data_IF_326151725344
#
_entry.id   IF_326151725344
#
_cell.length_a   1.000
_cell.length_b   1.000
_cell.length_c   1.000
_cell.angle_alpha   90.00
_cell.angle_beta   90.00
_cell.angle_gamma   90.00
#
_symmetry.space_group_name_H-M   'P 1'
#
loop_
_entity.id
_entity.type
_entity.pdbx_description
1 polymer ?
#
# COMPACT_ATOMS: atom_id res chain seq x y z
N UNK A 1 58.65 38.70 -2.23
CA UNK A 1 58.42 37.97 -3.82
C UNK A 1 59.69 37.31 -3.13
N UNK A 2 59.14 35.47 -3.32
CA UNK A 2 59.48 34.25 -3.51
C UNK A 2 59.38 33.57 -3.11
N UNK A 3 59.42 32.56 -4.42
CA UNK A 3 58.50 31.34 -4.33
C UNK A 3 58.60 29.85 -3.31
N UNK A 4 57.63 29.60 -3.38
CA UNK A 4 58.06 27.69 -2.97
C UNK A 4 56.64 26.68 -3.02
N UNK A 5 56.27 26.53 -4.38
CA UNK A 5 55.44 25.40 -4.43
C UNK A 5 55.89 24.53 -3.45
N UNK A 6 55.15 23.34 -3.29
CA UNK A 6 55.50 21.96 -3.94
C UNK A 6 54.00 21.26 -4.10
N UNK A 7 53.74 20.39 -4.88
CA UNK A 7 53.18 19.29 -5.53
C UNK A 7 51.87 18.74 -4.62
N UNK A 8 51.27 18.67 -5.99
CA UNK A 8 50.10 18.01 -6.13
C UNK A 8 49.79 16.53 -5.19
N UNK A 9 48.86 15.90 -4.74
CA UNK A 9 48.88 13.91 -4.21
C UNK A 9 47.37 14.24 -5.11
N UNK A 10 47.40 13.72 -5.78
CA UNK A 10 45.90 13.24 -5.89
C UNK A 10 45.63 12.18 -5.53
N UNK A 11 44.65 12.08 -4.38
CA UNK A 11 43.66 10.83 -3.97
C UNK A 11 42.45 10.92 -4.13
N UNK A 12 42.41 9.96 -5.06
CA UNK A 12 40.87 9.47 -6.05
C UNK A 12 40.69 8.28 -4.84
N UNK A 13 39.87 8.02 -4.05
CA UNK A 13 39.34 7.34 -2.92
C UNK A 13 37.96 6.83 -3.67
N UNK A 14 38.09 5.38 -4.28
CA UNK A 14 37.25 5.40 -4.50
C UNK A 14 35.49 5.12 -3.62
N UNK A 15 34.52 5.49 -4.45
CA UNK A 15 33.46 5.04 -3.58
C UNK A 15 33.16 3.48 -3.14
N UNK A 16 33.16 3.26 -2.09
CA UNK A 16 32.28 1.79 -1.90
C UNK A 16 30.81 1.99 -1.45
N UNK A 17 29.81 2.35 -1.61
CA UNK A 17 28.64 2.64 -1.99
C UNK A 17 28.47 0.62 -1.38
N UNK A 18 28.31 0.43 -0.15
CA UNK A 18 27.49 -0.71 0.46
C UNK A 18 26.38 -0.49 0.51
N UNK A 19 25.71 -1.01 -0.96
CA UNK A 19 24.36 -1.60 -1.01
C UNK A 19 24.41 -2.31 0.14
N UNK A 20 23.37 -1.85 1.42
CA UNK A 20 22.63 -2.59 2.50
C UNK A 20 21.33 -3.29 1.34
N UNK A 21 21.04 -4.23 1.47
CA UNK A 21 19.78 -4.24 1.19
C UNK A 21 18.94 -4.78 1.78
N UNK A 22 18.23 -3.50 2.43
CA UNK A 22 17.29 -3.67 3.52
C UNK A 22 16.38 -4.88 2.77
N UNK A 23 16.37 -5.85 3.68
CA UNK A 23 15.41 -7.08 3.50
C UNK A 23 13.72 -6.22 4.07
N UNK A 24 12.68 -6.26 3.79
CA UNK A 24 11.26 -6.30 4.58
C UNK A 24 11.54 -6.09 5.85
N UNK A 25 11.70 -5.46 6.91
CA UNK A 25 11.43 -5.72 8.08
C UNK A 25 10.24 -5.76 8.42
N UNK A 26 9.55 -7.08 8.74
CA UNK A 26 8.56 -7.27 9.24
C UNK A 26 8.77 -6.35 10.57
N UNK A 27 7.81 -5.16 11.04
CA UNK A 27 7.77 -4.53 11.78
C UNK A 27 7.75 -5.50 13.40
N UNK A 28 8.76 -5.75 13.73
CA UNK A 28 8.41 -6.33 15.26
C UNK A 28 9.27 -5.43 16.02
N UNK A 29 8.50 -5.04 16.82
CA UNK A 29 8.94 -4.24 18.20
C UNK A 29 8.39 -5.00 19.36
N UNK A 30 9.06 -5.39 20.20
CA UNK A 30 9.31 -5.97 22.06
C UNK A 30 8.54 -4.92 22.77
N UNK A 31 7.24 -5.11 23.45
CA UNK A 31 7.06 -4.24 24.59
C UNK A 31 7.55 -5.34 25.81
N UNK A 32 8.47 -5.06 26.86
CA UNK A 32 9.02 -5.56 27.47
C UNK A 32 7.96 -5.37 28.75
N UNK A 33 7.10 -6.18 29.21
CA UNK A 33 6.87 -6.12 30.55
C UNK A 33 7.02 -7.50 31.17
N UNK A 34 7.75 -7.41 32.54
CA UNK A 34 7.74 -8.27 33.20
C UNK A 34 8.21 -9.51 33.05
N UNK A 35 9.19 -9.87 32.07
CA UNK A 35 10.22 -11.29 32.05
C UNK A 35 9.40 -12.08 30.91
N UNK A 36 8.21 -11.99 30.06
CA UNK A 36 7.78 -13.06 29.39
C UNK A 36 7.46 -12.42 27.86
N UNK A 37 8.80 -12.59 27.00
CA UNK A 37 8.56 -12.24 25.44
C UNK A 37 7.88 -12.60 25.46
N UNK A 38 5.93 -12.06 24.87
CA UNK A 38 5.29 -12.53 23.84
C UNK A 38 5.50 -11.93 22.65
N UNK A 39 5.77 -12.43 21.61
CA UNK A 39 5.44 -11.70 20.12
C UNK A 39 3.94 -11.59 20.05
N UNK A 40 3.64 -11.00 20.00
CA UNK A 40 2.25 -10.56 19.65
C UNK A 40 2.25 -10.31 18.07
N UNK A 41 2.13 -11.54 17.22
CA UNK A 41 1.77 -11.06 16.09
C UNK A 41 0.15 -10.80 15.59
N UNK A 42 0.33 -9.39 15.84
CA UNK A 42 -1.07 -8.79 15.78
C UNK A 42 -1.32 -8.66 14.16
N UNK A 43 -2.24 -9.02 13.69
CA UNK A 43 -2.93 -8.90 12.15
C UNK A 43 -2.58 -7.31 11.53
N UNK A 44 -2.63 -7.58 10.16
CA UNK A 44 -2.28 -6.21 9.23
C UNK A 44 -3.11 -5.44 9.28
N UNK A 45 -3.54 -4.01 9.45
CA UNK A 45 -4.52 -3.33 9.48
C UNK A 45 -5.62 -4.07 7.77
N UNK A 46 -6.67 -4.23 7.98
CA UNK A 46 -7.15 -4.76 6.63
C UNK A 46 -8.28 -4.79 6.01
N UNK A 47 -8.53 -3.41 5.45
CA UNK A 47 -9.98 -3.17 5.08
C UNK A 47 -10.49 -4.49 4.19
N UNK A 48 -11.88 -4.63 3.88
CA UNK A 48 -12.25 -5.24 2.73
C UNK A 48 -13.48 -4.38 1.30
N UNK A 49 -12.76 -5.31 0.91
CA UNK A 49 -14.07 -4.20 -0.52
C UNK A 49 -15.12 -5.00 -0.83
N UNK A 50 -16.00 -4.17 -0.84
CA UNK A 50 -17.69 -4.90 -0.64
C UNK A 50 -18.41 -3.78 -1.87
N UNK A 51 -19.01 -4.64 -2.78
CA UNK A 51 -18.73 -5.99 -3.75
C UNK A 51 -17.06 -6.13 -4.05
N UNK A 52 -16.90 -7.46 -3.57
CA UNK A 52 -15.68 -7.52 -4.42
C UNK A 52 -15.46 -7.41 -5.81
N UNK A 53 -14.40 -6.74 -6.61
CA UNK A 53 -13.91 -6.41 -7.65
C UNK A 53 -13.61 -7.37 -8.18
N UNK A 54 -14.30 -7.72 -9.12
CA UNK A 54 -13.47 -8.76 -10.18
C UNK A 54 -12.97 -8.16 -11.49
N UNK A 55 -12.08 -8.38 -12.08
CA UNK A 55 -12.03 -7.89 -13.49
C UNK A 55 -10.96 -8.36 -14.63
N UNK A 56 -11.05 -8.55 -15.72
CA UNK A 56 -10.31 -8.96 -16.91
C UNK A 56 -9.45 -8.23 -17.39
N UNK A 57 -9.56 -6.27 -16.86
CA UNK A 57 -8.74 -5.53 -16.95
C UNK A 57 -8.91 -4.39 -15.30
N UNK A 58 -8.16 -4.59 -14.81
CA UNK A 58 -8.18 -3.56 -13.72
C UNK A 58 -7.53 -1.94 -14.02
N UNK A 59 -6.70 -1.93 -15.28
CA UNK A 59 -6.12 -0.38 -15.56
C UNK A 59 -7.56 0.41 -16.21
N UNK A 60 -7.96 1.75 -15.56
CA UNK A 60 -8.78 2.56 -16.19
C UNK A 60 -10.34 2.65 -15.56
N UNK A 61 -10.52 1.78 -15.13
CA UNK A 61 -11.89 1.60 -14.63
C UNK A 61 -12.29 2.14 -13.12
N UNK A 62 -13.28 1.92 -12.86
CA UNK A 62 -14.10 2.82 -11.75
C UNK A 62 -15.02 1.01 -10.90
N UNK A 63 -14.94 1.24 -9.89
CA UNK A 63 -16.22 0.42 -9.14
C UNK A 63 -16.80 1.32 -7.82
N UNK A 64 -18.30 1.36 -7.22
CA UNK A 64 -19.04 1.56 -6.25
C UNK A 64 -18.30 0.49 -5.41
N UNK A 65 -17.57 0.71 -4.48
CA UNK A 65 -18.14 -0.52 -3.53
C UNK A 65 -17.70 -0.02 -1.76
N UNK A 66 -18.26 -0.55 -0.82
CA UNK A 66 -18.30 -0.14 0.60
C UNK A 66 -16.84 -0.84 0.68
N UNK A 67 -15.89 -0.08 1.37
CA UNK A 67 -15.15 -0.22 2.12
C UNK A 67 -15.18 -0.39 3.70
N UNK A 68 -15.18 -1.64 4.17
CA UNK A 68 -15.52 -1.75 6.32
C UNK A 68 -13.88 -1.95 6.45
N UNK A 69 -13.64 -2.06 8.07
CA UNK A 69 -12.74 -2.61 8.61
C UNK A 69 -12.75 -3.65 8.85
N UNK A 70 -12.16 -4.82 8.95
CA UNK A 70 -12.16 -6.53 9.20
C UNK A 70 -10.97 -6.45 9.79
N UNK A 71 -10.13 -6.07 10.04
CA UNK A 71 -8.96 -5.66 11.37
C UNK A 71 -8.55 -4.93 11.74
N UNK A 72 -8.09 -4.42 12.91
CA UNK A 72 -7.64 -3.40 13.13
C UNK A 72 -6.19 -3.43 14.56
N UNK A 73 -5.25 -3.84 14.12
CA UNK A 73 -4.44 -3.56 15.18
C UNK A 73 -3.99 -2.58 15.79
N UNK A 74 -3.38 -2.53 16.94
CA UNK A 74 -2.87 -1.58 17.81
C UNK A 74 -2.32 -0.47 16.91
N UNK A 75 -2.36 0.68 16.91
CA UNK A 75 -1.67 2.01 16.11
C UNK A 75 -0.60 1.64 16.27
N UNK A 76 0.68 1.08 17.05
CA UNK A 76 1.95 1.22 16.85
C UNK A 76 2.23 0.33 15.59
N UNK A 77 1.48 -0.34 15.38
CA UNK A 77 1.63 -1.34 13.83
C UNK A 77 1.21 -1.00 12.55
N UNK A 78 1.03 0.27 12.86
CA UNK A 78 0.17 0.64 11.51
C UNK A 78 0.98 1.72 11.12
N UNK A 79 1.10 2.30 9.72
CA UNK A 79 1.48 3.66 9.24
C UNK A 79 0.95 4.66 9.68
N UNK A 80 1.11 5.94 10.22
CA UNK A 80 0.15 7.49 9.90
C UNK A 80 -0.63 7.53 8.94
N UNK A 81 -0.44 7.42 7.99
CA UNK A 81 -1.17 7.62 6.47
C UNK A 81 -2.08 6.01 6.72
N UNK A 82 -1.98 4.84 6.93
CA UNK A 82 -2.90 3.84 7.23
C UNK A 82 -3.98 4.00 8.80
N UNK A 83 -3.61 4.44 9.72
CA UNK A 83 -3.98 5.56 10.68
C UNK A 83 -5.05 6.58 10.52
N UNK A 84 -4.57 7.13 9.69
CA UNK A 84 -5.48 8.71 8.82
C UNK A 84 -6.62 8.23 7.89
N UNK A 85 -6.28 6.71 7.26
CA UNK A 85 -7.33 6.63 6.48
C UNK A 85 -8.48 5.56 7.58
N UNK A 86 -7.77 5.07 8.59
CA UNK A 86 -8.76 4.08 9.20
C UNK A 86 -9.79 5.16 9.87
N UNK A 87 -8.99 6.15 10.36
CA UNK A 87 -9.74 7.26 11.33
C UNK A 87 -10.98 7.79 10.46
N UNK A 88 -10.33 8.35 8.81
CA UNK A 88 -11.44 8.73 7.92
C UNK A 88 -12.78 7.90 7.49
N UNK A 89 -12.61 6.53 7.55
CA UNK A 89 -13.55 5.97 7.17
C UNK A 89 -14.05 5.63 8.50
N UNK A 90 -13.87 5.98 9.40
CA UNK A 90 -14.75 5.51 11.00
C UNK A 90 -14.75 4.79 12.00
N UNK A 91 -13.06 4.73 11.71
CA UNK A 91 -12.30 4.38 12.94
C UNK A 91 -11.78 2.66 12.87
N UNK A 92 -11.91 2.04 14.17
CA UNK A 92 -12.41 0.35 13.93
C UNK A 92 -13.20 0.11 13.26
N UNK A 93 -14.08 0.28 13.45
CA UNK A 93 -16.02 -0.65 12.66
C UNK A 93 -15.79 0.83 11.74
N UNK A 94 -15.03 1.38 10.82
CA UNK A 94 -14.79 1.77 9.75
C UNK A 94 -15.93 0.84 9.07
N UNK A 95 -16.91 2.10 8.00
CA UNK A 95 -17.75 1.38 7.35
C UNK A 95 -18.02 2.50 6.53
N UNK A 96 -17.67 2.63 4.54
CA UNK A 96 -17.86 4.08 4.53
C UNK A 96 -18.12 3.58 2.28
N UNK A 97 -18.75 4.21 1.74
CA UNK A 97 -19.03 4.19 0.69
C UNK A 97 -18.26 4.75 -0.22
N UNK A 98 -17.04 4.65 -1.21
CA UNK A 98 -16.18 5.04 -2.41
C UNK A 98 -16.20 4.27 -3.24
N UNK A 99 -15.84 5.62 -4.07
CA UNK A 99 -15.28 4.93 -5.41
C UNK A 99 -13.70 4.23 -5.14
N UNK A 100 -13.58 3.12 -5.80
CA UNK A 100 -12.39 2.29 -6.11
C UNK A 100 -11.93 2.43 -7.21
N UNK A 101 -10.71 2.85 -7.70
CA UNK A 101 -10.60 3.36 -9.45
C UNK A 101 -9.13 2.68 -9.28
N UNK A 102 -8.73 2.05 -10.40
CA UNK A 102 -7.44 1.36 -10.88
C UNK A 102 -6.52 2.48 -12.06
N UNK A 103 -6.11 3.62 -11.31
CA UNK A 103 -5.37 4.62 -12.54
C UNK A 103 -4.87 3.61 -13.77
N UNK A 104 -4.64 3.86 -14.73
CA UNK A 104 -3.51 3.40 -15.73
C UNK A 104 -2.42 3.85 -15.57
N UNK A 105 -0.90 3.22 -15.81
CA UNK A 105 0.39 4.14 -15.60
C UNK A 105 0.10 5.21 -16.77
N UNK A 106 1.07 6.58 -16.19
CA UNK A 106 1.18 7.48 -17.12
C UNK A 106 -0.24 7.92 -17.57
N UNK A 107 -1.99 7.71 -17.18
CA UNK A 107 -2.88 8.01 -17.80
C UNK A 107 -3.73 8.49 -16.26
N UNK A 108 -4.60 9.46 -16.84
CA UNK A 108 -5.55 9.58 -15.81
C UNK A 108 -7.13 8.56 -15.97
N UNK A 109 -7.72 8.41 -14.59
CA UNK A 109 -8.86 7.78 -14.96
C UNK A 109 -9.96 7.92 -15.96
N UNK A 110 -10.22 6.97 -16.41
CA UNK A 110 -11.22 6.85 -17.44
C UNK A 110 -12.58 8.21 -16.92
N UNK A 111 -12.97 7.84 -15.76
CA UNK A 111 -13.99 8.13 -14.82
C UNK A 111 -13.64 7.97 -13.03
N UNK A 112 -14.02 9.36 -12.82
CA UNK A 112 -14.52 9.29 -11.58
C UNK A 112 -15.48 9.32 -10.32
N UNK A 113 -16.34 8.81 -11.17
CA UNK A 113 -17.81 8.15 -10.92
C UNK A 113 -17.95 9.49 -10.39
N UNK A 114 -19.42 9.50 -8.84
CA UNK A 114 -20.23 10.09 -8.46
C UNK A 114 -20.15 10.39 -7.14
N UNK A 115 -19.47 9.55 -6.41
CA UNK A 115 -19.29 9.35 -4.37
C UNK A 115 -17.97 10.55 -4.30
N UNK A 116 -18.35 10.90 -3.21
CA UNK A 116 -17.38 12.25 -2.67
C UNK A 116 -15.97 11.49 -2.36
N UNK A 117 -15.76 10.41 -2.06
CA UNK A 117 -14.54 9.59 -1.77
C UNK A 117 -14.29 8.57 -2.82
N UNK A 118 -12.59 8.79 -2.84
CA UNK A 118 -11.78 8.29 -3.94
C UNK A 118 -10.98 7.21 -3.49
N UNK A 119 -11.10 6.00 -3.58
CA UNK A 119 -9.89 5.11 -3.27
C UNK A 119 -8.95 5.07 -4.75
N UNK A 120 -7.89 5.60 -5.15
CA UNK A 120 -7.49 5.63 -6.19
C UNK A 120 -6.12 4.64 -5.76
N UNK A 121 -6.18 3.27 -6.77
CA UNK A 121 -5.29 2.04 -6.19
C UNK A 121 -4.14 2.09 -7.30
N UNK A 122 -3.36 2.66 -7.30
CA UNK A 122 -2.11 2.22 -8.14
C UNK A 122 -1.31 0.75 -7.95
N UNK A 123 -1.85 -0.22 -9.03
CA UNK A 123 -1.40 -1.04 -8.79
C UNK A 123 0.11 -1.09 -9.35
N UNK A 124 1.20 -1.38 -8.74
CA UNK A 124 2.55 -1.97 -9.27
C UNK A 124 2.80 -3.41 -10.63
N UNK A 125 2.20 -2.79 -11.74
CA UNK A 125 2.12 -3.17 -12.84
C UNK A 125 3.40 -4.09 -12.95
N UNK A 126 4.84 -3.56 -12.64
CA UNK A 126 5.83 -4.58 -12.66
C UNK A 126 6.05 -5.79 -12.09
N UNK A 127 5.18 -6.31 -11.41
CA UNK A 127 4.73 -7.99 -9.92
C UNK A 127 3.70 -8.09 -10.71
N UNK A 128 3.29 -8.57 -11.72
CA UNK A 128 2.44 -9.37 -12.33
C UNK A 128 2.12 -10.50 -11.66
N UNK A 129 0.64 -10.16 -11.66
CA UNK A 129 -0.34 -11.71 -10.90
C UNK A 129 0.01 -12.62 -11.66
N UNK A 130 0.21 -13.93 -10.87
CA UNK A 130 0.63 -15.12 -11.28
C UNK A 130 -1.25 -16.03 -11.19
N UNK A 131 -1.52 -16.00 -12.96
CA UNK A 131 -3.04 -16.89 -12.61
C UNK A 131 -2.77 -17.92 -12.39
N UNK A 132 -1.60 -18.94 -12.06
CA UNK A 132 -1.72 -19.99 -11.93
C UNK A 132 -1.59 -20.68 -10.25
N UNK A 133 -1.19 -19.07 -9.58
CA UNK A 133 -1.40 -19.31 -8.02
C UNK A 133 -2.38 -19.60 -7.86
N UNK A 134 -3.18 -20.17 -6.45
CA UNK A 134 -4.50 -20.42 -6.27
C UNK A 134 -4.66 -19.93 -4.77
N UNK A 135 -5.48 -19.36 -4.25
CA UNK A 135 -5.52 -18.63 -3.39
C UNK A 135 -5.52 -17.15 -3.75
N UNK A 136 -5.62 -16.30 -2.01
CA UNK A 136 -5.13 -14.83 -2.14
C UNK A 136 -3.32 -14.62 -2.56
N UNK A 137 -2.84 -13.87 -3.80
CA UNK A 137 -1.82 -12.70 -3.54
C UNK A 137 -1.66 -11.80 -3.30
N UNK A 138 -1.04 -11.27 -2.35
CA UNK A 138 -0.40 -9.70 -2.03
C UNK A 138 -0.14 -9.05 -3.19
N UNK A 139 -0.35 -8.43 -3.99
CA UNK A 139 -0.62 -7.06 -5.28
C UNK A 139 0.16 -6.09 -4.20
N UNK A 140 1.64 -5.52 -4.68
CA UNK A 140 1.76 -4.20 -4.48
C UNK A 140 0.89 -3.19 -4.84
N UNK A 141 1.13 -2.11 -4.29
CA UNK A 141 0.24 -1.19 -4.94
C UNK A 141 0.67 0.30 -3.48
N UNK A 142 0.07 1.05 -4.36
CA UNK A 142 0.35 2.51 -3.73
C UNK A 142 -1.19 2.79 -3.39
N UNK A 143 -1.82 2.94 -2.28
CA UNK A 143 -3.23 3.80 -2.00
C UNK A 143 -3.30 5.38 -1.87
N UNK A 144 -4.12 5.79 -2.43
CA UNK A 144 -4.32 7.71 -2.58
C UNK A 144 -5.64 7.07 -1.98
N UNK A 145 -6.43 8.12 -0.64
CA UNK A 145 -7.60 8.46 -0.60
C UNK A 145 -7.95 9.75 -0.72
N UNK A 146 -8.78 10.52 -1.56
CA UNK A 146 -8.98 11.51 -1.71
C UNK A 146 -10.46 12.06 -1.24
N UNK A 147 -10.98 13.06 -0.46
CA UNK A 147 -12.19 13.06 -0.17
C UNK A 147 -12.50 14.66 -0.72
N UNK A 148 -13.22 14.58 -1.79
CA UNK A 148 -13.40 16.13 -2.72
C UNK A 148 -13.83 17.02 -1.71
N UNK A 149 -15.33 16.52 -0.31
CA UNK A 149 -16.00 17.68 -0.01
C UNK A 149 -15.39 18.18 1.57
N UNK A 150 -14.38 17.16 2.05
CA UNK A 150 -13.69 17.14 3.72
C UNK A 150 -12.07 17.74 3.63
N UNK A 151 -11.66 18.24 2.20
CA UNK A 151 -10.46 17.91 1.89
C UNK A 151 -9.79 17.16 2.30
N UNK A 152 -9.97 16.21 2.27
CA UNK A 152 -9.20 15.00 3.09
C UNK A 152 -7.99 14.18 1.82
N UNK A 153 -6.79 13.86 1.97
CA UNK A 153 -5.97 13.59 1.15
C UNK A 153 -5.02 12.77 2.05
N UNK A 154 -4.64 11.43 1.54
CA UNK A 154 -3.68 10.64 2.07
C UNK A 154 -3.41 9.41 0.92
N UNK A 155 -1.65 9.25 1.38
CA UNK A 155 -1.60 8.38 0.63
C UNK A 155 -0.59 7.11 1.29
N UNK A 156 -0.82 5.92 0.88
CA UNK A 156 0.13 4.87 1.41
C UNK A 156 0.13 3.70 1.09
N UNK A 157 1.53 3.25 1.24
CA UNK A 157 1.88 2.17 0.30
C UNK A 157 1.45 0.80 1.42
N UNK A 158 0.78 -0.27 0.39
CA UNK A 158 -0.45 -1.19 0.69
C UNK A 158 -0.06 -2.41 -0.27
N UNK A 159 -1.17 -3.49 0.00
CA UNK A 159 -0.74 -5.14 -0.42
C UNK A 159 -2.07 -5.05 -1.01
N UNK A 160 -2.35 -5.19 -2.09
CA UNK A 160 -3.80 -5.86 -2.71
C UNK A 160 -3.99 -7.32 -2.51
N UNK A 161 -5.17 -7.35 -1.88
CA UNK A 161 -5.89 -9.06 -1.69
C UNK A 161 -6.00 -9.56 -3.04
N UNK A 162 -5.65 -10.20 -3.86
CA UNK A 162 -6.45 -10.52 -5.37
C UNK A 162 -6.26 -12.17 -5.51
N UNK A 163 -7.46 -12.54 -6.02
CA UNK A 163 -7.32 -13.95 -6.33
C UNK A 163 -7.58 -14.14 -7.97
N UNK A 164 -6.66 -14.80 -8.38
CA UNK A 164 -6.89 -14.75 -9.87
C UNK A 164 -7.79 -16.30 -9.96
N UNK A 165 -8.44 -16.10 -11.34
CA UNK A 165 -9.08 -17.36 -11.81
C UNK A 165 -8.52 -17.19 -13.32
N UNK A 166 -8.00 -18.72 -13.72
CA UNK A 166 -7.15 -18.56 -14.97
C UNK A 166 -8.48 -19.40 -16.37
N UNK A 167 -9.33 -20.08 -15.42
CA UNK A 167 -9.97 -19.93 -16.67
C UNK A 167 -10.69 -19.19 -17.65
N UNK A 168 -11.33 -18.07 -16.36
CA UNK A 168 -11.61 -16.69 -17.02
C UNK A 168 -11.02 -15.71 -17.09
N UNK A 169 -9.91 -16.07 -16.99
CA UNK A 169 -8.88 -14.99 -17.23
C UNK A 169 -9.24 -13.85 -16.40
N UNK A 170 -9.67 -13.58 -14.99
CA UNK A 170 -10.06 -12.35 -14.10
C UNK A 170 -9.40 -12.68 -12.79
N UNK A 171 -9.11 -11.19 -12.50
CA UNK A 171 -8.80 -11.57 -10.83
C UNK A 171 -9.74 -10.68 -10.12
N UNK A 172 -10.03 -11.57 -8.85
CA UNK A 172 -10.93 -10.82 -8.06
C UNK A 172 -10.05 -9.81 -6.73
N UNK A 173 -10.43 -8.66 -6.43
CA UNK A 173 -9.86 -7.91 -5.07
C UNK A 173 -10.75 -7.86 -4.01
N UNK A 174 -10.77 -8.48 -3.38
CA UNK A 174 -11.22 -8.36 -2.20
C UNK A 174 -10.50 -7.91 -0.27
N UNK A 175 -9.52 -7.57 -0.16
CA UNK A 175 -8.87 -6.62 0.79
C UNK A 175 -7.91 -5.90 -0.05
N UNK A 176 -7.74 -4.62 0.95
CA UNK A 176 -6.34 -3.59 1.02
C UNK A 176 -5.71 -4.12 2.59
N UNK A 177 -4.63 -4.72 2.31
CA UNK A 177 -3.89 -4.52 3.61
C UNK A 177 -2.66 -3.33 3.91
N UNK A 178 -3.09 -2.76 4.35
CA UNK A 178 -2.65 -1.47 5.26
C UNK A 178 -1.17 -1.55 6.02
N UNK A 179 -0.68 -1.85 6.44
CA UNK A 179 0.89 -1.63 7.43
C UNK A 179 1.20 0.18 7.98
#
# INVERSE_FOLDING_TARGET
>A
MLFSKPLALCVSALAFITQVNAAPADAFEMIVNGGDVEKRDEPPLKFNIDPDITTSTDCGRHWDANINVKSSPNLIFTSGACDSIRNFIGGNDGDKDVEVNFPCPGKAPDSFGNLDTKFLVHIDYSVPVDMNIKGEQKIPAQLEVVDSKKGFWKQADVQLGGIANKDKNTIKYQFIYCK
#
